data_IF_987940378079
#
_entry.id   IF_987940378079
#
_cell.length_a   1.000
_cell.length_b   1.000
_cell.length_c   1.000
_cell.angle_alpha   90.00
_cell.angle_beta   90.00
_cell.angle_gamma   90.00
#
_symmetry.space_group_name_H-M   'P 1'
#
loop_
_entity.id
_entity.type
_entity.pdbx_description
1 polymer ?
#
# COMPACT_ATOMS: atom_id res chain seq x y z
N UNK A 1 -1.84 15.84 30.52
CA UNK A 1 -2.85 16.87 30.26
C UNK A 1 -3.21 16.68 29.04
N UNK A 2 -4.67 15.92 28.58
CA UNK A 2 -5.14 15.88 27.35
C UNK A 2 -4.25 15.47 25.91
N UNK A 3 -3.99 14.33 25.24
CA UNK A 3 -3.20 14.05 24.29
C UNK A 3 -5.03 13.49 23.01
N UNK A 4 -4.85 14.40 22.43
CA UNK A 4 -6.19 13.82 21.14
C UNK A 4 -5.33 13.21 20.18
N UNK A 5 -5.60 11.75 20.00
CA UNK A 5 -5.28 11.26 18.46
C UNK A 5 -6.73 11.67 18.06
N UNK A 6 -6.37 12.27 16.72
CA UNK A 6 -7.25 12.89 15.67
C UNK A 6 -7.39 11.93 14.71
N UNK A 7 -7.51 10.87 14.73
CA UNK A 7 -8.02 9.88 13.58
C UNK A 7 -8.93 10.91 12.79
N UNK A 8 -8.36 12.29 11.68
CA UNK A 8 -9.30 12.53 10.99
C UNK A 8 -9.20 11.92 9.98
N UNK A 9 -10.36 10.91 9.66
CA UNK A 9 -11.13 10.55 8.79
C UNK A 9 -11.95 12.11 8.76
N UNK A 10 -11.50 12.84 7.67
CA UNK A 10 -11.90 13.87 6.79
C UNK A 10 -13.20 13.12 5.86
N UNK A 11 -14.34 13.03 6.66
CA UNK A 11 -16.18 12.94 6.26
C UNK A 11 -16.07 14.49 5.89
N UNK A 12 -16.44 14.49 4.19
CA UNK A 12 -17.15 15.76 3.78
C UNK A 12 -16.25 15.79 2.65
N UNK A 13 -17.02 15.67 1.51
CA UNK A 13 -17.03 15.85 0.05
C UNK A 13 -15.09 16.06 -0.70
N UNK A 14 -16.02 14.62 -1.84
CA UNK A 14 -15.55 14.56 -3.27
C UNK A 14 -13.99 13.66 -3.09
N UNK A 15 -13.26 13.59 -2.18
CA UNK A 15 -12.78 12.07 -1.69
C UNK A 15 -11.73 11.95 -1.09
N UNK A 16 -11.59 10.68 -0.04
CA UNK A 16 -11.07 10.29 1.20
C UNK A 16 -9.92 10.11 1.18
N UNK A 17 -9.54 11.28 1.14
CA UNK A 17 -7.91 11.41 1.43
C UNK A 17 -7.54 10.83 2.31
N UNK A 18 -6.23 9.82 2.74
CA UNK A 18 -5.86 8.64 3.81
C UNK A 18 -4.66 8.74 4.16
N UNK A 19 -3.56 9.50 5.29
CA UNK A 19 -2.55 10.06 5.46
C UNK A 19 -2.69 9.33 6.85
N UNK A 20 -1.69 8.08 6.74
CA UNK A 20 -0.36 7.50 7.62
C UNK A 20 0.34 7.84 7.76
N UNK A 21 1.14 8.70 8.92
CA UNK A 21 2.54 8.34 9.56
C UNK A 21 2.73 8.02 10.05
N UNK A 22 3.82 6.83 10.23
CA UNK A 22 3.87 6.22 12.11
C UNK A 22 5.12 6.99 11.91
N UNK A 23 5.40 7.75 13.17
CA UNK A 23 6.34 7.65 13.78
C UNK A 23 7.38 7.19 14.69
N UNK A 24 8.60 7.05 14.14
CA UNK A 24 9.67 6.09 14.24
C UNK A 24 10.38 6.62 15.28
N UNK A 25 9.52 6.25 16.60
CA UNK A 25 10.06 6.47 18.06
C UNK A 25 11.13 5.28 18.52
N UNK A 26 12.12 5.66 18.84
CA UNK A 26 13.02 4.55 18.96
C UNK A 26 12.92 4.34 20.30
N UNK A 27 12.43 4.40 21.38
CA UNK A 27 12.24 4.35 22.79
C UNK A 27 10.89 4.00 23.20
N UNK A 28 9.86 3.17 23.16
CA UNK A 28 9.31 3.16 24.23
C UNK A 28 8.62 1.34 24.36
N UNK A 29 8.53 0.41 25.22
CA UNK A 29 7.85 -0.37 25.48
C UNK A 29 6.61 -1.00 24.74
N UNK A 30 6.67 -1.09 22.82
CA UNK A 30 5.96 -0.76 22.22
C UNK A 30 5.53 -1.67 20.88
N UNK A 31 5.53 -2.85 21.17
CA UNK A 31 5.77 -3.91 20.11
C UNK A 31 4.65 -4.42 19.56
N UNK A 32 4.33 -3.90 18.41
CA UNK A 32 3.60 -3.87 17.35
C UNK A 32 3.56 -3.08 16.11
N UNK A 33 4.26 -3.74 14.83
CA UNK A 33 3.81 -2.48 13.73
C UNK A 33 2.69 -2.54 13.16
N UNK A 34 1.65 -1.53 13.42
CA UNK A 34 0.35 -1.57 13.43
C UNK A 34 -0.17 -2.01 11.85
N UNK A 35 1.04 -1.42 11.28
CA UNK A 35 0.77 -1.71 9.73
C UNK A 35 1.37 -3.01 9.12
N UNK A 36 0.40 -3.98 8.33
CA UNK A 36 1.87 -5.03 7.95
C UNK A 36 1.09 -5.17 6.10
N UNK A 37 2.10 -5.66 5.34
CA UNK A 37 2.14 -6.10 4.12
C UNK A 37 2.30 -7.41 3.75
N UNK A 38 0.89 -7.92 3.31
CA UNK A 38 1.01 -8.98 2.64
C UNK A 38 1.29 -9.41 1.05
N UNK A 39 2.44 -9.80 0.91
CA UNK A 39 2.30 -10.04 -0.62
C UNK A 39 2.07 -11.28 -0.87
N UNK A 40 1.33 -11.93 -2.15
CA UNK A 40 1.21 -13.09 -2.54
C UNK A 40 2.35 -13.82 -3.77
N UNK A 41 3.28 -14.24 -3.12
CA UNK A 41 4.86 -14.76 -3.58
C UNK A 41 4.19 -16.41 -3.87
N UNK A 42 4.81 -16.30 -5.31
CA UNK A 42 4.79 -17.26 -5.72
C UNK A 42 6.15 -18.63 -5.71
N UNK A 43 6.85 -17.89 -4.71
CA UNK A 43 8.18 -18.98 -4.21
C UNK A 43 8.02 -19.11 -3.15
N UNK A 44 7.03 -18.22 -1.98
CA UNK A 44 7.31 -18.34 -0.41
C UNK A 44 8.43 -17.14 -0.44
N UNK A 45 8.82 -16.61 -0.88
CA UNK A 45 10.39 -15.58 -0.47
C UNK A 45 9.45 -14.31 0.53
N UNK A 46 9.72 -14.17 1.51
CA UNK A 46 10.07 -13.28 2.75
C UNK A 46 10.74 -12.10 1.87
N UNK A 47 10.31 -10.87 1.63
CA UNK A 47 10.22 -9.89 1.58
C UNK A 47 11.15 -8.56 2.41
N UNK A 48 10.62 -8.85 3.83
CA UNK A 48 10.88 -8.67 4.90
C UNK A 48 10.74 -7.03 4.77
N UNK A 49 9.73 -6.72 4.18
CA UNK A 49 9.09 -5.25 4.42
C UNK A 49 8.17 -5.07 5.74
N UNK A 50 8.99 -3.91 6.03
CA UNK A 50 8.23 -3.04 7.39
C UNK A 50 7.36 -1.93 6.87
N UNK A 51 5.87 -1.56 7.15
CA UNK A 51 5.46 -0.78 6.41
C UNK A 51 5.82 0.93 7.63
N UNK A 52 6.21 1.47 6.76
CA UNK A 52 6.79 2.90 7.51
C UNK A 52 5.46 3.87 7.71
N UNK A 53 5.21 4.16 6.40
CA UNK A 53 3.92 5.15 6.22
C UNK A 53 3.25 4.61 5.08
N UNK A 54 2.06 5.27 4.82
CA UNK A 54 0.86 5.48 3.46
C UNK A 54 0.27 6.13 3.25
N UNK A 55 -0.10 6.60 2.22
CA UNK A 55 -1.08 7.88 1.88
C UNK A 55 -2.24 7.03 1.28
N UNK A 56 -3.16 7.00 0.92
CA UNK A 56 -4.49 6.37 -0.02
C UNK A 56 -5.44 7.59 -0.40
N UNK A 57 -5.98 7.24 -1.46
CA UNK A 57 -7.07 8.14 -1.55
C UNK A 57 -7.90 6.82 -2.67
N UNK A 58 -9.35 7.33 -1.85
CA UNK A 58 -10.50 6.17 -2.37
C UNK A 58 -11.43 7.29 -2.79
N UNK A 59 -12.34 7.56 -3.45
CA UNK A 59 -13.57 8.10 -3.67
C UNK A 59 -14.86 7.30 -4.50
N UNK A 60 -16.18 7.40 -4.29
CA UNK A 60 -17.02 7.20 -5.07
C UNK A 60 -16.82 6.87 -6.95
N UNK A 61 -16.86 6.02 -6.81
CA UNK A 61 -16.46 5.76 -8.89
C UNK A 61 -15.46 6.18 -9.11
N UNK A 62 -14.45 5.83 -8.15
CA UNK A 62 -12.76 5.83 -8.64
C UNK A 62 -12.35 5.00 -7.74
N UNK A 63 -11.48 4.00 -9.02
CA UNK A 63 -10.25 3.21 -8.55
C UNK A 63 -9.59 3.98 -7.69
N UNK A 64 -8.97 3.33 -6.13
CA UNK A 64 -8.42 3.78 -4.96
C UNK A 64 -7.09 3.84 -5.87
N UNK A 65 -6.02 4.44 -5.02
CA UNK A 65 -4.48 4.62 -4.98
C UNK A 65 -3.74 4.30 -3.88
N UNK A 66 -3.23 3.19 -3.48
CA UNK A 66 -2.24 3.68 -1.93
C UNK A 66 -0.77 3.60 -2.39
N UNK A 67 -0.21 4.60 -1.85
CA UNK A 67 1.52 4.42 -1.66
C UNK A 67 1.57 4.17 -0.94
N UNK A 68 2.79 3.02 -0.56
CA UNK A 68 3.22 2.44 1.07
C UNK A 68 4.50 3.37 0.89
N UNK A 69 5.51 3.47 1.65
CA UNK A 69 6.85 3.62 2.62
C UNK A 69 7.02 2.27 3.32
N UNK A 70 7.91 2.04 2.50
CA UNK A 70 8.19 -0.02 2.90
C UNK A 70 9.80 0.55 3.60
N UNK A 71 10.37 -0.78 4.62
CA UNK A 71 12.15 -0.54 4.40
C UNK A 71 12.29 -1.97 4.89
N UNK A 72 13.54 -2.49 4.28
CA UNK A 72 14.20 -4.32 4.35
C UNK A 72 14.95 -4.17 4.80
N UNK A 73 15.68 -4.86 5.15
CA UNK A 73 17.01 -5.07 5.12
C UNK A 73 17.59 -5.78 3.83
N UNK A 74 16.84 -6.14 3.14
CA UNK A 74 17.05 -6.75 1.95
C UNK A 74 17.50 -5.54 0.92
N UNK A 75 18.58 -5.57 0.26
CA UNK A 75 19.13 -4.57 -0.49
C UNK A 75 19.18 -4.51 -2.47
N UNK A 76 18.93 -5.92 -2.36
CA UNK A 76 18.08 -6.23 -3.59
C UNK A 76 17.38 -7.31 -4.13
N UNK A 77 16.28 -7.07 -3.62
CA UNK A 77 14.93 -7.37 -4.13
C UNK A 77 14.77 -7.83 -5.87
N UNK A 78 14.24 -8.28 -6.57
CA UNK A 78 13.91 -8.74 -7.58
C UNK A 78 12.57 -7.74 -7.76
N UNK A 79 12.54 -6.84 -7.85
CA UNK A 79 11.30 -5.62 -8.41
C UNK A 79 10.31 -6.34 -9.18
N UNK A 80 10.72 -6.86 -10.87
CA UNK A 80 10.11 -7.18 -11.62
C UNK A 80 9.12 -8.15 -11.08
N UNK A 81 9.79 -9.15 -10.03
CA UNK A 81 8.89 -10.24 -9.27
C UNK A 81 7.48 -10.28 -8.39
N UNK A 82 7.86 -8.15 -8.36
CA UNK A 82 6.85 -8.14 -7.08
C UNK A 82 5.68 -6.90 -8.26
N UNK A 83 6.01 -7.09 -9.19
CA UNK A 83 4.79 -6.24 -10.11
C UNK A 83 3.64 -7.36 -10.55
N UNK A 84 2.43 -6.32 -10.28
CA UNK A 84 1.14 -7.14 -10.81
C UNK A 84 0.81 -8.64 -9.67
N UNK A 85 1.73 -8.71 -8.58
CA UNK A 85 0.99 -9.17 -7.62
C UNK A 85 0.17 -8.86 -6.64
N UNK A 86 -0.60 -9.63 -6.19
CA UNK A 86 -1.91 -9.30 -5.34
C UNK A 86 -1.20 -9.17 -3.78
N UNK A 87 -1.16 -7.82 -3.23
CA UNK A 87 -1.09 -7.46 -1.92
C UNK A 87 -2.40 -7.18 -1.08
N UNK A 88 -1.93 -7.22 0.08
CA UNK A 88 -3.03 -6.65 1.10
C UNK A 88 -2.54 -6.01 2.16
N UNK A 89 -2.87 -5.16 2.11
CA UNK A 89 -2.32 -4.02 3.74
C UNK A 89 -3.39 -3.79 4.57
N UNK A 90 -2.74 -4.33 5.60
CA UNK A 90 -3.79 -4.31 7.14
C UNK A 90 -3.33 -2.98 7.60
N UNK A 91 -4.47 -2.21 8.27
CA UNK A 91 -4.52 -1.28 9.13
C UNK A 91 -4.47 -1.65 10.46
N UNK A 92 -4.37 -2.57 11.21
CA UNK A 92 -4.27 -2.97 12.65
C UNK A 92 -4.20 -3.94 12.74
N UNK A 93 -4.16 -4.66 14.13
CA UNK A 93 -4.48 -6.23 14.44
C UNK A 93 -6.07 -6.17 14.58
N UNK A 94 -6.85 -7.40 14.15
CA UNK A 94 -8.05 -7.79 14.07
C UNK A 94 -9.14 -6.52 13.12
N UNK A 95 -8.37 -5.08 12.82
CA UNK A 95 -8.77 -4.06 11.43
C UNK A 95 -8.89 -4.98 10.16
N UNK A 96 -9.74 -4.28 9.49
CA UNK A 96 -9.60 -4.33 8.15
C UNK A 96 -8.31 -3.85 6.83
N UNK A 97 -8.51 -4.27 6.21
CA UNK A 97 -7.08 -3.44 4.84
C UNK A 97 -7.67 -3.58 3.93
N UNK A 98 -6.72 -3.26 2.62
CA UNK A 98 -6.93 -3.04 1.20
C UNK A 98 -6.43 -4.12 0.79
N UNK A 99 -7.18 -5.04 -0.18
CA UNK A 99 -6.30 -5.62 -1.56
C UNK A 99 -6.30 -4.92 -2.46
N UNK A 100 -4.78 -4.91 -3.21
CA UNK A 100 -4.88 -4.57 -3.92
C UNK A 100 -3.33 -5.30 -5.11
N UNK A 101 -3.21 -5.03 -6.20
CA UNK A 101 -2.17 -5.45 -7.17
C UNK A 101 -0.79 -4.08 -7.04
N UNK A 102 0.01 -4.74 -6.54
CA UNK A 102 1.22 -3.62 -7.00
C UNK A 102 1.38 -3.47 -8.21
N UNK A 103 1.18 -2.28 -8.43
CA UNK A 103 1.05 -1.69 -10.04
C UNK A 103 2.75 -1.00 -10.15
N UNK A 104 3.40 -0.34 -9.00
CA UNK A 104 4.56 0.44 -8.88
C UNK A 104 5.30 -0.18 -7.88
N UNK A 105 6.54 -0.24 -8.06
CA UNK A 105 7.72 -0.95 -7.17
C UNK A 105 8.66 0.03 -7.87
N UNK A 106 9.41 0.89 -6.21
CA UNK A 106 10.55 1.53 -6.43
C UNK A 106 11.67 0.98 -5.27
N UNK A 107 12.73 1.25 -5.74
CA UNK A 107 13.66 1.05 -4.44
C UNK A 107 14.40 2.38 -4.56
N UNK A 108 14.20 3.08 -3.45
CA UNK A 108 15.01 4.14 -2.70
C UNK A 108 16.56 4.36 -2.18
N UNK A 109 17.13 5.11 -1.31
CA UNK A 109 18.13 4.82 -1.05
C UNK A 109 18.35 3.40 0.16
N UNK A 110 19.47 2.88 0.10
CA UNK A 110 20.06 2.21 0.87
C UNK A 110 20.86 2.52 1.87
N UNK A 111 20.21 2.96 3.19
CA UNK A 111 21.15 3.24 4.25
C UNK A 111 22.22 1.74 5.24
N UNK A 112 22.94 2.29 6.00
CA UNK A 112 24.20 1.06 6.22
C UNK A 112 22.95 -0.64 6.91
N UNK A 113 22.07 -0.54 6.85
CA UNK A 113 21.04 -1.65 7.60
C UNK A 113 19.57 -1.82 6.86
N UNK A 114 19.29 -0.57 6.64
CA UNK A 114 17.69 -0.65 5.55
C UNK A 114 17.97 0.35 4.28
N UNK A 115 17.19 -0.50 3.73
CA UNK A 115 16.96 -0.09 2.12
C UNK A 115 15.01 0.36 2.13
N UNK A 116 15.15 1.70 1.54
CA UNK A 116 13.73 2.46 1.14
C UNK A 116 13.18 1.32 0.03
N UNK A 117 12.06 1.29 0.13
CA UNK A 117 11.07 0.96 -0.93
C UNK A 117 9.91 1.90 -1.08
N UNK A 118 9.02 1.86 -2.09
CA UNK A 118 7.69 2.51 -2.23
C UNK A 118 6.92 1.17 -3.32
N UNK A 119 5.58 0.87 -2.65
CA UNK A 119 5.34 0.27 -2.97
C UNK A 119 3.46 0.79 -3.55
N UNK A 120 3.18 1.25 -4.76
CA UNK A 120 1.48 1.94 -5.00
C UNK A 120 0.40 0.48 -5.50
N UNK A 121 -0.26 0.13 -4.59
CA UNK A 121 -1.20 -0.46 -4.49
C UNK A 121 -2.32 0.02 -5.39
N UNK A 122 -3.25 -0.64 -6.05
CA UNK A 122 -4.52 0.09 -6.80
C UNK A 122 -5.18 -1.54 -7.33
N UNK A 123 -6.76 -1.19 -7.78
CA UNK A 123 -7.60 -2.39 -7.64
C UNK A 123 -7.31 -3.35 -9.20
N UNK A 124 -7.69 -4.22 -9.27
CA UNK A 124 -7.63 -5.12 -10.35
C UNK A 124 -7.94 -4.34 -11.92
N UNK A 125 -9.20 -3.39 -11.41
CA UNK A 125 -9.92 -2.84 -12.49
C UNK A 125 -8.74 -1.31 -13.21
N UNK A 126 -8.22 -0.69 -12.14
CA UNK A 126 -7.04 -0.04 -13.07
C UNK A 126 -6.38 -0.51 -13.79
N UNK A 127 -6.38 -1.92 -13.98
CA UNK A 127 -5.59 -2.47 -15.16
C UNK A 127 -6.33 -2.05 -16.60
N UNK A 128 -7.19 -1.81 -16.73
CA UNK A 128 -8.02 -1.39 -17.84
C UNK A 128 -7.60 -0.34 -18.16
N UNK A 129 -7.10 0.70 -17.90
CA UNK A 129 -6.55 1.87 -18.34
C UNK A 129 -5.20 1.72 -19.13
N UNK A 130 -5.15 0.79 -19.08
CA UNK A 130 -3.42 0.20 -19.71
C UNK A 130 -4.10 -0.61 -21.36
N UNK A 131 -5.35 -0.74 -21.75
CA UNK A 131 -5.72 -1.00 -22.79
C UNK A 131 -6.72 -0.51 -23.24
N UNK A 132 -6.73 -0.31 -24.81
CA UNK A 132 -7.76 0.05 -25.69
C UNK A 132 -8.26 -1.09 -26.27
N UNK A 133 -9.61 -1.29 -26.75
CA UNK A 133 -10.03 -2.18 -27.89
C UNK A 133 -11.31 -1.53 -28.80
N UNK A 134 -11.52 -1.83 -30.06
CA UNK A 134 -12.45 -1.53 -30.70
C UNK A 134 -13.32 -2.70 -30.50
N UNK A 135 -14.63 -2.23 -30.34
CA UNK A 135 -15.72 -3.31 -30.49
C UNK A 135 -17.36 -2.69 -30.47
N UNK A 136 -18.37 -3.75 -31.43
CA UNK A 136 -19.24 -3.55 -31.02
C UNK A 136 -19.96 -3.96 -30.39
N UNK A 137 -21.07 -3.29 -29.07
CA UNK A 137 -21.92 -4.38 -28.33
C UNK A 137 -23.39 -4.01 -28.48
N UNK A 138 -23.72 -5.19 -29.26
CA UNK A 138 -25.01 -5.17 -29.52
C UNK A 138 -26.20 -5.87 -28.33
N UNK A 139 -27.57 -5.09 -28.37
CA UNK A 139 -28.11 -5.69 -27.31
C UNK A 139 -27.89 -6.01 -26.03
N UNK A 140 -26.87 -5.07 -25.24
CA UNK A 140 -26.68 -5.18 -23.87
C UNK A 140 -26.76 -4.37 -23.29
N UNK A 141 -27.13 -4.53 -21.53
CA UNK A 141 -27.02 -3.48 -20.51
C UNK A 141 -25.98 -4.00 -19.58
#
# INVERSE_FOLDING_TARGET
MIWHLSCYLSRYSAGAFVRYRGEFRMFAPASQPRFSLNIDSHNGIDHGFQVMAFTGHEAINKPFCFTLELVSERMSLDLEDLLNRPAFLQFAPDEGGIHGLIDQVSQGDSGRRLTHYSITLRPHLARLGHRTNQRIFQNRT
#
